data_IF_130625553254
#
_entry.id   IF_130625553254
#
_cell.length_a   1.000
_cell.length_b   1.000
_cell.length_c   1.000
_cell.angle_alpha   90.00
_cell.angle_beta   90.00
_cell.angle_gamma   90.00
#
_symmetry.space_group_name_H-M   'P 1'
#
loop_
_entity.id
_entity.type
_entity.pdbx_description
1 polymer ?
#
# COMPACT_ATOMS: atom_id res chain seq x y z
N UNK A 1 6.51 -0.96 0.22
CA UNK A 1 7.10 0.38 0.43
C UNK A 1 6.12 1.62 -0.43
N UNK A 2 5.93 2.17 1.21
CA UNK A 2 4.66 3.23 0.80
C UNK A 2 5.94 4.51 0.21
N UNK A 3 5.20 5.00 -0.62
CA UNK A 3 6.17 5.85 -1.48
C UNK A 3 4.51 7.38 -1.69
N UNK A 4 3.93 7.30 -0.78
CA UNK A 4 2.27 8.52 -0.87
C UNK A 4 3.05 9.15 0.03
N UNK A 5 3.11 8.71 1.22
CA UNK A 5 3.60 9.63 2.18
C UNK A 5 4.50 10.44 2.28
N UNK A 6 5.57 10.03 1.69
CA UNK A 6 6.82 10.54 1.41
C UNK A 6 7.81 9.60 0.17
N UNK A 7 7.75 10.66 -1.27
CA UNK A 7 7.93 10.51 -2.13
C UNK A 7 9.74 10.04 -2.42
N UNK A 8 9.66 8.99 -2.63
CA UNK A 8 11.43 9.08 -2.88
C UNK A 8 11.69 8.88 -4.52
N UNK A 9 12.68 8.83 -5.40
CA UNK A 9 13.28 9.09 -6.34
C UNK A 9 13.37 7.52 -7.21
N UNK A 10 13.37 7.39 -8.21
CA UNK A 10 13.78 5.92 -8.82
C UNK A 10 14.95 5.20 -8.49
N UNK A 11 15.61 6.16 -8.35
CA UNK A 11 17.15 5.40 -7.79
C UNK A 11 17.15 4.81 -6.33
N UNK A 12 16.73 5.43 -5.39
CA UNK A 12 15.99 4.80 -4.30
C UNK A 12 15.62 3.38 -4.03
N UNK A 13 14.59 3.31 -5.48
CA UNK A 13 13.72 1.81 -5.22
C UNK A 13 14.65 1.33 -6.04
N UNK A 14 15.60 1.79 -6.84
CA UNK A 14 16.64 0.66 -7.42
C UNK A 14 17.79 0.12 -6.43
N UNK A 15 18.18 0.90 -5.10
CA UNK A 15 18.82 0.50 -4.60
C UNK A 15 18.21 -0.33 -3.39
N UNK A 16 17.34 -0.32 -3.70
CA UNK A 16 16.39 -1.05 -2.23
C UNK A 16 15.99 -2.62 -3.08
N UNK A 17 15.65 -2.64 -4.53
CA UNK A 17 15.74 -3.89 -5.22
C UNK A 17 17.12 -4.70 -5.25
N UNK A 18 18.08 -3.73 -5.21
CA UNK A 18 19.46 -4.41 -5.27
C UNK A 18 19.62 -5.37 -4.07
N UNK A 19 19.34 -5.09 -2.70
CA UNK A 19 19.03 -4.84 -1.68
C UNK A 19 18.45 -6.40 -1.22
N UNK A 20 17.04 -6.27 -1.88
CA UNK A 20 16.32 -7.35 -2.03
C UNK A 20 16.51 -8.37 -2.96
N UNK A 21 16.92 -8.12 -3.65
CA UNK A 21 17.72 -9.51 -4.41
C UNK A 21 18.95 -10.11 -4.05
N UNK A 22 19.61 -9.31 -3.23
CA UNK A 22 20.66 -10.19 -2.55
C UNK A 22 19.55 -11.21 -1.29
N UNK A 23 19.01 -11.14 -0.79
CA UNK A 23 18.16 -11.10 0.33
C UNK A 23 16.90 -12.51 -0.13
N UNK A 24 16.69 -12.24 -1.27
CA UNK A 24 15.86 -13.34 -1.98
C UNK A 24 14.42 -12.82 -1.98
N UNK A 25 14.32 -11.66 -1.97
CA UNK A 25 12.44 -11.31 -2.28
C UNK A 25 12.60 -10.92 -3.26
N UNK A 26 11.41 -11.52 -3.69
CA UNK A 26 10.64 -11.67 -4.92
C UNK A 26 9.87 -10.61 -5.68
N UNK A 27 9.12 -10.10 -4.61
CA UNK A 27 8.40 -9.26 -4.65
C UNK A 27 8.44 -7.11 -3.79
N UNK A 28 7.93 -6.30 -5.15
CA UNK A 28 8.19 -5.19 -4.13
C UNK A 28 6.71 -4.27 -4.81
N UNK A 29 5.62 -4.30 -3.33
CA UNK A 29 4.72 -4.03 -3.20
C UNK A 29 5.17 -2.39 -3.02
N UNK A 30 4.65 -1.65 -4.26
CA UNK A 30 4.54 0.32 -4.12
C UNK A 30 2.77 0.45 -3.65
N UNK A 31 3.02 1.17 -2.48
CA UNK A 31 1.79 1.95 -2.08
C UNK A 31 2.06 2.99 -2.83
N UNK A 32 1.24 2.88 -3.87
CA UNK A 32 1.31 4.64 -4.81
C UNK A 32 0.48 5.36 -4.38
N UNK A 33 -0.84 5.20 -3.65
CA UNK A 33 -1.99 7.00 -3.77
C UNK A 33 -2.21 6.33 -2.07
N UNK A 34 -2.16 7.42 -1.31
CA UNK A 34 -2.68 7.73 -0.33
C UNK A 34 -3.30 9.38 -0.12
N UNK A 35 -3.42 9.44 1.45
CA UNK A 35 -3.97 10.88 1.81
C UNK A 35 -2.90 11.85 0.93
N UNK A 36 -2.00 11.43 1.79
CA UNK A 36 -0.62 12.67 1.01
C UNK A 36 0.05 12.80 0.01
N UNK A 37 -0.50 11.82 -1.05
CA UNK A 37 -0.09 11.90 -2.43
C UNK A 37 -0.29 10.70 -2.94
N UNK A 38 -0.48 11.28 -4.70
CA UNK A 38 -0.82 10.49 -5.41
C UNK A 38 0.14 10.34 -6.67
N UNK A 39 1.08 8.83 -6.51
CA UNK A 39 2.66 8.87 -7.46
C UNK A 39 2.72 8.00 -8.06
N UNK A 40 1.99 7.90 -9.13
CA UNK A 40 1.82 7.27 -10.63
C UNK A 40 0.89 8.15 -11.94
N UNK A 41 1.49 8.44 -12.73
CA UNK A 41 1.10 8.99 -13.60
C UNK A 41 0.11 8.00 -14.39
N UNK A 42 -1.52 8.74 -14.26
CA UNK A 42 -2.71 8.31 -15.32
C UNK A 42 -2.92 9.18 -16.11
N UNK A 43 -3.08 9.01 -17.05
CA UNK A 43 -2.86 9.84 -18.38
C UNK A 43 -4.09 10.29 -18.76
N UNK A 44 -5.26 9.41 -18.87
CA UNK A 44 -6.79 9.77 -19.01
C UNK A 44 -6.91 10.97 -17.27
N UNK A 45 -6.28 10.78 -16.23
CA UNK A 45 -6.36 11.66 -15.48
C UNK A 45 -5.24 12.67 -14.68
N UNK A 46 -4.51 13.63 -15.61
CA UNK A 46 -3.69 14.54 -15.65
C UNK A 46 -3.49 14.96 -13.86
N UNK A 47 -4.57 15.24 -13.93
CA UNK A 47 -5.43 15.92 -11.98
C UNK A 47 -4.32 15.92 -10.89
N UNK A 48 -4.31 13.91 -11.17
CA UNK A 48 -3.89 12.92 -10.29
C UNK A 48 -2.37 13.49 -9.58
N UNK A 49 -1.32 13.84 -11.31
CA UNK A 49 -0.30 14.57 -10.92
C UNK A 49 0.46 15.54 -10.91
N UNK A 50 -0.96 16.46 -11.64
CA UNK A 50 -0.79 17.58 -11.73
C UNK A 50 -0.83 18.51 -10.33
N UNK A 51 -1.68 17.94 -9.87
CA UNK A 51 -2.56 18.64 -8.10
C UNK A 51 -2.27 17.39 -7.38
N UNK A 52 -2.68 16.04 -7.22
CA UNK A 52 -2.36 15.16 -6.12
C UNK A 52 -1.33 14.85 -5.61
N UNK A 53 -0.04 14.81 -6.61
CA UNK A 53 1.08 14.33 -5.92
C UNK A 53 1.92 15.26 -5.71
N UNK A 54 1.55 16.77 -5.14
CA UNK A 54 2.21 17.63 -4.49
C UNK A 54 1.47 18.14 -3.30
N UNK A 55 1.45 18.89 -2.28
CA UNK A 55 1.45 19.58 -0.83
C UNK A 55 2.03 20.36 -0.81
N UNK A 56 2.10 21.07 0.23
CA UNK A 56 2.25 22.26 0.91
C UNK A 56 3.55 21.45 1.59
N UNK A 57 5.13 22.17 1.92
CA UNK A 57 6.01 21.50 2.31
C UNK A 57 5.46 21.77 3.86
N UNK A 58 5.68 21.12 5.09
CA UNK A 58 5.87 21.03 6.20
C UNK A 58 7.34 20.91 6.78
N UNK A 59 7.04 21.59 8.13
CA UNK A 59 8.59 21.82 8.66
C UNK A 59 8.42 20.23 9.48
N UNK A 60 9.87 19.98 9.88
CA UNK A 60 10.61 18.88 10.17
C UNK A 60 9.29 18.74 11.98
N UNK A 61 8.94 17.78 11.66
CA UNK A 61 7.86 17.72 13.00
C UNK A 61 7.39 16.24 13.05
N UNK A 62 6.66 16.23 13.64
CA UNK A 62 5.05 14.58 14.00
C UNK A 62 4.59 15.16 12.99
N UNK A 63 4.35 13.64 12.38
CA UNK A 63 3.37 13.51 11.36
C UNK A 63 1.76 13.54 11.99
N UNK A 64 1.24 14.94 11.03
CA UNK A 64 -0.23 14.80 11.73
C UNK A 64 -1.12 14.91 9.95
N UNK A 65 -1.73 14.30 9.72
CA UNK A 65 -2.26 14.11 8.31
C UNK A 65 -3.28 15.35 8.12
N UNK A 66 -3.79 16.00 9.21
CA UNK A 66 -4.70 16.46 8.75
C UNK A 66 -4.00 18.39 8.67
N UNK A 67 -2.76 17.97 8.70
CA UNK A 67 -1.89 19.71 8.28
C UNK A 67 -1.42 19.47 6.89
N UNK A 68 -1.83 18.19 6.19
CA UNK A 68 -1.26 18.07 4.97
C UNK A 68 -2.29 18.57 4.02
N UNK A 69 -1.94 19.69 3.33
CA UNK A 69 -2.72 20.43 2.15
C UNK A 69 -2.08 20.42 1.01
N UNK A 70 -3.26 19.69 0.50
CA UNK A 70 -2.63 18.87 -1.34
C UNK A 70 -2.75 19.85 -2.54
N UNK A 71 -2.02 20.26 -2.96
CA UNK A 71 -2.04 21.32 -4.23
C UNK A 71 -0.87 21.60 -4.68
N UNK A 72 -0.58 22.46 -5.97
CA UNK A 72 0.69 22.90 -6.73
C UNK A 72 0.86 24.00 -6.70
N UNK A 73 -0.03 24.66 -6.02
CA UNK A 73 -0.42 26.65 -6.11
C UNK A 73 0.55 26.91 -4.65
N UNK A 74 1.30 26.30 -3.84
CA UNK A 74 1.92 26.94 -2.23
C UNK A 74 3.29 27.28 -2.87
N UNK A 75 3.64 28.23 -1.93
CA UNK A 75 5.01 28.92 -2.77
C UNK A 75 6.20 28.01 -2.67
N UNK A 76 5.64 26.79 -1.50
CA UNK A 76 7.10 25.73 -0.93
C UNK A 76 6.29 24.57 -1.14
N UNK A 77 6.21 23.74 -2.62
CA UNK A 77 5.76 22.28 -2.42
C UNK A 77 6.91 21.45 -2.22
N UNK A 78 6.19 20.43 -1.86
CA UNK A 78 6.64 18.99 -1.52
C UNK A 78 5.95 17.83 -2.65
N UNK A 79 6.35 17.11 -3.07
CA UNK A 79 5.96 16.28 -3.62
C UNK A 79 6.81 15.23 -5.05
N UNK A 80 5.80 14.71 -5.76
CA UNK A 80 6.89 13.83 -6.86
C UNK A 80 5.95 12.53 -7.53
N UNK A 81 6.49 12.12 -8.68
CA UNK A 81 5.17 11.01 -8.98
C UNK A 81 6.15 10.14 -10.22
N UNK A 82 5.93 9.07 -10.32
CA UNK A 82 6.63 8.21 -11.35
C UNK A 82 5.84 8.54 -12.87
N UNK A 83 6.50 8.97 -13.93
CA UNK A 83 5.52 8.35 -14.95
C UNK A 83 5.84 7.64 -15.17
N UNK A 84 4.87 7.06 -16.71
CA UNK A 84 4.28 5.93 -17.00
C UNK A 84 5.90 5.17 -17.25
N UNK A 85 6.90 5.91 -17.88
CA UNK A 85 7.67 5.79 -18.25
C UNK A 85 9.58 5.16 -17.45
N UNK A 86 9.33 5.98 -15.96
CA UNK A 86 9.88 6.12 -15.05
C UNK A 86 9.37 4.62 -14.36
N UNK A 87 7.88 4.21 -14.45
CA UNK A 87 7.67 3.03 -13.78
C UNK A 87 7.94 1.89 -14.55
N UNK A 88 7.92 2.06 -16.27
CA UNK A 88 8.27 0.89 -16.95
C UNK A 88 9.41 0.71 -16.93
N UNK A 89 10.81 1.32 -16.64
CA UNK A 89 11.98 1.54 -16.08
C UNK A 89 12.07 0.59 -15.03
N UNK A 90 11.74 1.28 -13.69
CA UNK A 90 11.82 0.02 -12.47
C UNK A 90 10.98 -1.12 -12.42
N UNK A 91 10.19 -1.65 -13.64
CA UNK A 91 9.54 -2.74 -13.85
C UNK A 91 10.69 -3.44 -14.47
N UNK A 92 11.13 -2.77 -15.55
CA UNK A 92 12.30 -3.95 -16.25
C UNK A 92 14.01 -4.39 -15.06
N UNK A 93 14.00 -2.70 -14.48
CA UNK A 93 15.30 -3.19 -13.05
C UNK A 93 14.73 -4.20 -12.47
N UNK A 94 13.58 -4.41 -12.18
CA UNK A 94 13.14 -5.09 -11.29
C UNK A 94 13.22 -6.81 -11.40
N UNK A 95 12.45 -6.59 -12.78
CA UNK A 95 12.50 -8.54 -13.82
C UNK A 95 14.04 -8.74 -14.24
N UNK A 96 15.27 -8.12 -14.39
CA UNK A 96 16.37 -8.18 -14.36
C UNK A 96 17.01 -8.97 -12.88
N UNK A 97 16.34 -8.82 -11.92
CA UNK A 97 16.35 -9.07 -10.59
C UNK A 97 15.43 -10.16 -9.64
N UNK A 98 14.69 -10.33 -10.76
CA UNK A 98 13.78 -11.34 -10.35
C UNK A 98 13.10 -10.95 -9.70
N UNK A 99 12.35 -9.57 -9.52
CA UNK A 99 11.43 -9.12 -8.68
C UNK A 99 10.52 -8.19 -9.34
N UNK A 100 9.47 -8.65 -9.13
CA UNK A 100 8.05 -8.45 -9.66
C UNK A 100 7.42 -6.90 -8.64
N UNK A 101 7.17 -5.67 -9.65
CA UNK A 101 6.72 -4.71 -9.02
C UNK A 101 5.42 -4.92 -8.74
N UNK A 102 4.34 -4.91 -7.06
CA UNK A 102 3.24 -5.13 -7.43
C UNK A 102 2.74 -3.53 -7.23
N UNK A 103 2.12 -3.21 -8.11
CA UNK A 103 1.08 -1.62 -8.01
C UNK A 103 0.22 -1.58 -6.86
N UNK A 104 0.14 -1.17 -5.43
CA UNK A 104 -1.54 -0.65 -5.28
C UNK A 104 -1.86 0.78 -5.28
N UNK A 105 -3.23 0.42 -5.15
CA UNK A 105 -4.32 2.04 -5.53
C UNK A 105 -5.18 1.66 -4.31
N UNK A 106 -4.72 2.23 -3.03
CA UNK A 106 -6.31 2.15 -2.09
C UNK A 106 -6.99 2.57 -2.66
N UNK A 107 -8.42 1.93 -2.16
CA UNK A 107 -9.73 2.66 -1.98
C UNK A 107 -10.62 1.69 -1.11
N UNK A 108 -11.66 2.08 -1.09
CA UNK A 108 -12.31 3.81 -1.96
C UNK A 108 -11.87 4.81 -0.17
N UNK A 109 -11.03 4.32 0.47
CA UNK A 109 -10.47 4.94 1.72
C UNK A 109 -8.91 5.92 1.08
N UNK A 110 -8.52 6.24 1.65
CA UNK A 110 -7.26 7.02 1.57
C UNK A 110 -7.07 8.16 0.43
N UNK A 111 -8.00 8.41 0.16
CA UNK A 111 -8.27 8.98 -1.66
C UNK A 111 -8.20 10.61 -1.58
N UNK A 112 -7.30 11.70 -0.10
CA UNK A 112 -7.83 13.03 -0.29
C UNK A 112 -6.86 13.51 -1.42
N UNK A 113 -5.98 12.83 -1.36
CA UNK A 113 -4.85 13.17 -2.71
C UNK A 113 -5.64 13.70 -4.44
N UNK A 114 -6.61 12.43 -4.02
CA UNK A 114 -7.58 11.90 -5.56
C UNK A 114 -8.47 13.05 -5.19
N UNK A 115 -9.30 13.03 -4.25
CA UNK A 115 -10.54 13.71 -3.97
C UNK A 115 -9.78 15.46 -3.97
N UNK A 116 -8.70 16.24 -3.87
CA UNK A 116 -8.50 17.49 -4.14
C UNK A 116 -8.05 17.84 -5.22
N UNK A 117 -7.79 16.33 -6.35
CA UNK A 117 -7.62 16.55 -7.42
C UNK A 117 -9.20 16.49 -8.26
N UNK A 118 -9.53 15.61 -8.14
CA UNK A 118 -10.92 15.52 -8.48
C UNK A 118 -12.40 15.61 -7.37
N UNK A 119 -12.42 17.07 -6.65
CA UNK A 119 -13.43 17.42 -5.95
C UNK A 119 -14.86 16.25 -5.74
N UNK A 120 -15.01 16.43 -7.47
CA UNK A 120 -16.26 15.65 -7.70
C UNK A 120 -16.29 14.23 -7.18
N UNK A 121 -15.44 13.83 -6.92
CA UNK A 121 -15.74 12.74 -6.78
C UNK A 121 -15.91 11.82 -5.39
N UNK A 122 -15.93 13.03 -4.26
CA UNK A 122 -15.98 12.72 -3.16
C UNK A 122 -17.16 12.81 -2.46
N UNK A 123 -17.03 11.46 -1.42
CA UNK A 123 -18.35 11.50 -0.79
C UNK A 123 -19.15 12.74 0.03
N UNK A 124 -20.27 13.13 -0.23
CA UNK A 124 -20.96 13.79 0.54
C UNK A 124 -21.27 13.65 2.62
N UNK A 125 -20.78 14.22 3.41
CA UNK A 125 -20.65 13.49 4.69
C UNK A 125 -22.20 13.82 4.99
N UNK A 126 -22.61 13.28 5.98
CA UNK A 126 -23.71 13.80 6.68
C UNK A 126 -24.17 14.99 7.67
N UNK A 127 -24.91 15.44 7.74
CA UNK A 127 -24.65 16.90 8.75
C UNK A 127 -24.21 17.00 9.98
N UNK A 128 -22.86 17.55 10.10
CA UNK A 128 -22.49 17.49 11.29
C UNK A 128 -21.46 17.21 11.24
N UNK A 129 -21.16 15.84 10.24
CA UNK A 129 -19.85 15.25 10.02
C UNK A 129 -18.66 15.55 9.72
N UNK A 130 -17.49 15.73 9.95
CA UNK A 130 -16.08 16.38 9.53
C UNK A 130 -15.36 15.38 8.77
N UNK A 131 -15.84 13.81 8.99
CA UNK A 131 -15.08 12.76 7.99
C UNK A 131 -15.60 12.97 6.36
N UNK A 132 -14.95 12.20 5.62
CA UNK A 132 -15.13 12.14 4.63
C UNK A 132 -14.50 12.93 3.10
N UNK A 133 -13.21 13.59 3.48
CA UNK A 133 -12.22 13.84 2.66
C UNK A 133 -11.66 13.29 2.00
N UNK A 134 -11.44 12.20 2.24
CA UNK A 134 -10.45 10.58 1.92
C UNK A 134 -11.11 9.29 1.42
N UNK A 135 -13.02 9.44 1.18
CA UNK A 135 -13.41 8.38 1.21
C UNK A 135 -14.16 8.46 -0.29
N UNK A 136 -14.15 8.00 -1.45
CA UNK A 136 -15.27 7.76 -2.83
C UNK A 136 -16.23 7.57 -2.98
N UNK A 137 -17.34 8.86 -3.32
CA UNK A 137 -18.71 7.94 -3.42
C UNK A 137 -18.56 7.12 -4.17
N UNK A 138 -18.32 5.57 -3.79
CA UNK A 138 -18.64 4.66 -4.72
C UNK A 138 -19.71 4.00 -4.87
N UNK A 139 -20.95 4.58 -4.56
CA UNK A 139 -22.56 4.45 -4.81
C UNK A 139 -22.69 4.78 -5.90
N UNK A 140 -21.87 5.99 -6.76
CA UNK A 140 -21.58 6.71 -7.80
C UNK A 140 -21.42 6.26 -9.39
N UNK A 141 -22.11 5.56 -10.34
CA UNK A 141 -21.49 5.17 -11.45
C UNK A 141 -20.32 5.69 -12.02
N UNK A 142 -20.30 7.04 -11.88
CA UNK A 142 -19.04 8.03 -12.67
C UNK A 142 -17.83 7.52 -11.54
N UNK A 143 -17.58 7.75 -10.38
CA UNK A 143 -16.67 7.15 -9.63
C UNK A 143 -16.25 6.04 -9.81
N UNK A 144 -16.87 4.78 -10.26
CA UNK A 144 -16.33 3.79 -10.57
C UNK A 144 -16.16 3.68 -11.44
N UNK A 145 -16.59 4.52 -12.94
CA UNK A 145 -15.99 4.20 -14.12
C UNK A 145 -14.29 5.83 -13.98
N UNK A 146 -14.63 6.33 -13.41
CA UNK A 146 -13.08 6.96 -12.90
C UNK A 146 -12.22 6.01 -12.03
N UNK A 147 -12.30 5.07 -11.23
CA UNK A 147 -11.93 3.80 -10.92
C UNK A 147 -11.12 2.90 -11.56
N UNK A 148 -12.14 2.44 -12.92
CA UNK A 148 -12.19 1.52 -13.60
C UNK A 148 -11.20 1.67 -14.68
N UNK A 149 -11.18 3.15 -15.52
CA UNK A 149 -10.47 4.18 -15.56
C UNK A 149 -8.71 4.33 -15.59
N UNK A 150 -8.58 4.58 -14.33
CA UNK A 150 -7.24 4.25 -13.28
C UNK A 150 -6.71 2.69 -13.46
N UNK A 151 -7.51 1.94 -13.11
CA UNK A 151 -7.19 0.71 -13.44
C UNK A 151 -6.90 -0.03 -14.67
N UNK A 152 -7.62 0.28 -15.62
CA UNK A 152 -7.56 0.39 -17.04
C UNK A 152 -5.85 0.37 -17.38
N UNK A 153 -5.39 1.68 -16.99
CA UNK A 153 -3.79 2.19 -17.36
C UNK A 153 -3.04 1.42 -16.74
N UNK A 154 -3.78 0.97 -15.32
CA UNK A 154 -2.25 -0.13 -14.40
C UNK A 154 -2.21 -0.81 -15.21
N UNK A 155 -2.94 -1.77 -15.49
CA UNK A 155 -2.84 -3.17 -16.20
C UNK A 155 -2.07 -2.83 -17.78
N UNK A 156 -2.59 -2.04 -18.26
CA UNK A 156 -1.77 -1.35 -19.60
C UNK A 156 -0.53 -1.53 -19.38
N UNK A 157 0.15 -0.73 -18.10
CA UNK A 157 1.88 -0.15 -18.10
C UNK A 157 2.63 -1.46 -17.22
N UNK A 158 1.48 -2.71 -16.53
CA UNK A 158 2.17 -3.76 -15.55
C UNK A 158 2.28 -4.78 -16.79
N UNK A 159 3.20 -5.79 -16.45
CA UNK A 159 3.20 -6.98 -17.20
C UNK A 159 1.60 -8.01 -16.68
N UNK A 160 1.06 -9.18 -17.91
CA UNK A 160 -0.14 -9.39 -17.86
C UNK A 160 0.20 -10.61 -16.24
N UNK A 161 -0.60 -11.04 -15.71
CA UNK A 161 -0.27 -11.44 -14.15
C UNK A 161 0.04 -11.28 -13.32
N UNK A 162 0.10 -9.56 -13.29
CA UNK A 162 0.91 -9.16 -12.22
C UNK A 162 0.01 -8.86 -11.29
N UNK A 163 -0.18 -9.07 -10.04
CA UNK A 163 -1.10 -8.83 -9.29
C UNK A 163 -1.24 -7.34 -8.31
N UNK A 164 -2.47 -6.89 -8.52
CA UNK A 164 -2.83 -5.28 -8.31
C UNK A 164 -3.18 -5.67 -7.16
N UNK A 165 -3.02 -4.21 -5.86
CA UNK A 165 -3.25 -4.70 -4.65
C UNK A 165 -4.38 -3.04 -4.96
N UNK A 166 -5.73 -3.75 -4.48
CA UNK A 166 -6.58 -2.30 -4.16
C UNK A 166 -6.92 -2.03 -3.34
N UNK A 167 -5.92 -2.07 -2.13
CA UNK A 167 -5.99 -1.31 -0.48
C UNK A 167 -7.72 -1.48 0.12
N UNK A 168 -8.29 -1.52 0.88
CA UNK A 168 -9.82 -1.74 1.16
C UNK A 168 -9.53 -2.00 2.61
N UNK A 169 -8.56 -1.01 3.28
CA UNK A 169 -8.40 -0.93 4.76
C UNK A 169 -8.97 0.91 5.13
N UNK A 170 -9.23 0.85 7.20
CA UNK A 170 -9.55 2.48 7.04
C UNK A 170 -10.61 2.76 6.58
N UNK A 171 -11.60 1.89 6.27
CA UNK A 171 -12.97 3.13 5.92
C UNK A 171 -13.89 3.06 7.25
N UNK A 172 -14.31 4.73 7.12
CA UNK A 172 -15.11 4.68 8.03
C UNK A 172 -16.72 4.69 7.65
N UNK A 173 -16.93 3.51 8.48
CA UNK A 173 -18.60 2.95 8.38
C UNK A 173 -19.52 3.66 8.15
N UNK A 174 -19.56 4.89 9.19
CA UNK A 174 -20.42 5.97 9.19
C UNK A 174 -20.31 6.89 8.01
N UNK A 175 -19.61 6.66 6.83
CA UNK A 175 -19.28 7.64 5.83
C UNK A 175 -20.27 6.55 4.57
N UNK A 176 -19.41 5.24 4.32
CA UNK A 176 -19.71 3.95 4.33
C UNK A 176 -19.61 2.94 4.70
N UNK A 177 -20.85 2.14 4.44
CA UNK A 177 -21.53 0.93 5.43
C UNK A 177 -19.88 -0.47 4.71
N UNK A 178 -20.50 -1.12 5.72
CA UNK A 178 -19.58 -2.50 4.94
C UNK A 178 -20.07 -2.86 4.01
N UNK A 179 -21.33 -3.19 3.66
CA UNK A 179 -22.04 -3.51 2.80
C UNK A 179 -21.49 -2.66 0.93
N UNK A 180 -21.89 -1.59 1.57
CA UNK A 180 -21.10 -0.91 0.10
C UNK A 180 -19.95 -0.94 -0.52
N UNK A 181 -18.85 -0.60 0.21
CA UNK A 181 -17.33 -1.16 1.12
C UNK A 181 -17.32 -2.54 0.09
N UNK A 182 -18.15 -3.91 1.02
CA UNK A 182 -17.92 -5.04 0.08
C UNK A 182 -18.10 -5.16 -1.25
N UNK A 183 -19.46 -4.40 -1.79
CA UNK A 183 -20.01 -4.24 -3.11
C UNK A 183 -19.28 -3.84 -3.94
N UNK A 184 -18.57 -2.53 -3.89
CA UNK A 184 -17.80 -1.79 -4.41
C UNK A 184 -16.14 -2.90 -4.37
N UNK A 185 -15.64 -3.36 -4.09
CA UNK A 185 -14.64 -4.00 -3.64
C UNK A 185 -14.35 -5.14 -4.16
N UNK A 186 -15.41 -5.80 -4.51
CA UNK A 186 -16.01 -7.06 -4.98
C UNK A 186 -16.09 -7.00 -6.66
N UNK A 187 -16.52 -5.56 -6.88
CA UNK A 187 -16.43 -5.36 -8.31
C UNK A 187 -15.40 -4.79 -8.77
N UNK A 188 -14.48 -3.78 -8.05
CA UNK A 188 -13.33 -4.18 -8.76
C UNK A 188 -12.16 -5.56 -8.70
N UNK A 189 -12.23 -6.17 -7.64
CA UNK A 189 -11.77 -7.25 -7.96
C UNK A 189 -12.56 -8.39 -8.96
N UNK A 190 -13.47 -8.31 -8.90
CA UNK A 190 -13.82 -8.85 -9.95
C UNK A 190 -13.67 -8.36 -11.58
N UNK A 191 -13.39 -7.08 -11.58
CA UNK A 191 -13.06 -6.58 -12.64
C UNK A 191 -11.64 -7.06 -13.14
N UNK A 192 -10.84 -6.40 -12.00
CA UNK A 192 -9.14 -6.69 -12.27
C UNK A 192 -9.04 -8.01 -13.01
N UNK A 193 -9.35 -8.86 -12.14
CA UNK A 193 -9.51 -10.69 -12.38
C UNK A 193 -10.06 -11.09 -13.77
N UNK A 194 -10.97 -10.17 -14.59
CA UNK A 194 -11.63 -10.49 -15.62
C UNK A 194 -10.83 -10.08 -16.68
N UNK A 195 -9.47 -9.41 -16.46
CA UNK A 195 -8.71 -8.78 -17.27
C UNK A 195 -7.53 -9.82 -17.41
N UNK A 196 -7.22 -10.83 -16.45
CA UNK A 196 -6.12 -11.94 -16.00
C UNK A 196 -5.10 -11.23 -14.85
N UNK A 197 -5.32 -10.22 -14.31
CA UNK A 197 -4.59 -9.91 -13.16
C UNK A 197 -5.35 -10.35 -11.66
N UNK A 198 -4.39 -11.12 -10.99
CA UNK A 198 -4.69 -11.57 -9.38
C UNK A 198 -4.74 -10.11 -8.76
N UNK A 199 -6.01 -9.60 -7.68
CA UNK A 199 -6.27 -9.36 -6.96
C UNK A 199 -6.01 -9.20 -5.80
N UNK A 200 -5.48 -8.26 -5.04
CA UNK A 200 -4.98 -8.40 -3.37
C UNK A 200 -5.82 -7.14 -3.10
N UNK A 201 -6.11 -7.33 -1.72
CA UNK A 201 -7.18 -6.01 -0.55
C UNK A 201 -5.94 -6.45 0.58
N UNK A 202 -6.31 -5.88 1.66
CA UNK A 202 -5.82 -5.56 2.85
C UNK A 202 -7.75 -6.51 3.81
N UNK A 203 -6.97 -7.16 4.65
CA UNK A 203 -8.26 -8.02 5.32
C UNK A 203 -9.50 -7.62 5.70
N UNK A 204 -9.57 -6.19 5.82
CA UNK A 204 -10.80 -5.93 5.98
C UNK A 204 -11.94 -5.93 5.07
N UNK A 205 -11.35 -5.98 3.73
CA UNK A 205 -12.16 -6.47 2.59
C UNK A 205 -12.57 -7.83 2.78
N UNK A 206 -11.54 -8.73 3.11
CA UNK A 206 -12.31 -10.29 3.01
C UNK A 206 -12.96 -10.41 4.62
N UNK A 207 -12.67 -9.85 5.47
CA UNK A 207 -13.52 -9.56 6.68
C UNK A 207 -15.04 -9.23 6.32
N UNK A 208 -15.26 -7.94 5.45
CA UNK A 208 -16.36 -7.72 4.76
C UNK A 208 -17.14 -8.38 4.42
N UNK A 209 -16.38 -9.76 3.81
CA UNK A 209 -17.05 -10.86 2.72
C UNK A 209 -16.88 -10.70 1.11
N UNK A 210 -15.91 -9.66 0.92
CA UNK A 210 -15.18 -9.59 -0.26
C UNK A 210 -14.22 -11.25 -0.69
N UNK A 211 -14.59 -11.86 -2.22
CA UNK A 211 -14.23 -12.85 -2.36
C UNK A 211 -13.31 -13.00 -3.57
N UNK A 212 -12.45 -14.44 -3.44
CA UNK A 212 -11.53 -14.43 -5.02
C UNK A 212 -10.20 -13.75 -4.77
N UNK A 213 -10.00 -12.61 -3.62
CA UNK A 213 -8.91 -11.76 -4.18
C UNK A 213 -7.78 -12.29 -3.41
N UNK A 214 -6.09 -12.57 -3.09
CA UNK A 214 -5.56 -13.25 -2.13
C UNK A 214 -5.54 -11.38 -1.58
N UNK A 215 -5.28 -12.05 -0.01
CA UNK A 215 -5.71 -11.30 1.17
C UNK A 215 -4.32 -10.94 1.81
N UNK A 216 -4.16 -10.25 1.66
CA UNK A 216 -2.80 -9.16 3.09
C UNK A 216 -3.53 -8.85 4.32
N UNK A 217 -2.65 -9.88 5.07
CA UNK A 217 -3.41 -9.74 6.65
C UNK A 217 -2.06 -9.02 7.39
N UNK A 218 -2.68 -7.82 7.87
CA UNK A 218 -1.92 -6.93 8.82
C UNK A 218 -2.26 -6.78 10.35
N UNK A 219 -3.54 -7.21 9.92
CA UNK A 219 -4.69 -7.26 11.56
C UNK A 219 -3.75 -8.50 12.32
N UNK A 220 -2.76 -8.61 13.09
CA UNK A 220 -2.86 -9.85 13.55
C UNK A 220 -3.81 -10.32 14.46
N UNK A 221 -4.83 -9.87 15.17
CA UNK A 221 -5.83 -10.10 16.04
C UNK A 221 -7.01 -10.87 15.01
N UNK A 222 -6.79 -10.55 13.60
CA UNK A 222 -8.02 -11.21 12.27
C UNK A 222 -7.36 -12.32 12.10
N UNK A 223 -6.18 -12.97 12.71
CA UNK A 223 -5.14 -14.46 12.10
C UNK A 223 -6.35 -15.47 11.51
N UNK A 224 -6.68 -15.80 12.78
CA UNK A 224 -7.98 -16.93 12.94
C UNK A 224 -9.17 -16.81 12.06
N UNK A 225 -9.57 -15.60 12.12
CA UNK A 225 -10.91 -15.29 10.75
C UNK A 225 -10.32 -15.38 9.36
N UNK A 226 -9.34 -14.81 9.32
CA UNK A 226 -8.69 -14.68 8.00
C UNK A 226 -8.09 -16.21 6.91
N UNK A 227 -7.59 -16.54 7.96
CA UNK A 227 -7.13 -18.18 7.73
C UNK A 227 -8.41 -18.92 7.54
N UNK A 228 -9.78 -18.82 7.99
CA UNK A 228 -11.00 -19.92 8.19
C UNK A 228 -11.19 -19.41 6.99
N UNK A 229 -11.32 -18.31 6.04
CA UNK A 229 -11.78 -18.03 4.94
C UNK A 229 -11.38 -18.80 3.80
N UNK A 230 -10.25 -19.17 3.78
CA UNK A 230 -9.57 -20.54 2.71
C UNK A 230 -9.42 -19.89 1.55
N UNK A 231 -9.42 -18.26 1.41
CA UNK A 231 -8.22 -17.39 0.12
C UNK A 231 -6.56 -17.70 0.58
N UNK A 232 -5.70 -17.32 -0.36
CA UNK A 232 -4.70 -17.00 -0.51
C UNK A 232 -4.09 -15.96 0.35
N UNK A 233 -3.42 -16.35 1.53
CA UNK A 233 -2.82 -14.91 2.26
C UNK A 233 -1.89 -14.99 2.30
N UNK A 234 -1.15 -13.28 2.35
CA UNK A 234 0.11 -12.74 2.57
C UNK A 234 0.26 -12.36 3.67
N UNK A 235 0.73 -12.63 4.50
CA UNK A 235 0.95 -12.46 6.22
C UNK A 235 2.18 -11.12 6.29
N UNK A 236 1.68 -10.16 6.66
CA UNK A 236 2.29 -8.94 6.87
C UNK A 236 1.59 -8.18 8.67
N UNK A 237 1.95 -9.32 9.48
CA UNK A 237 0.93 -8.45 10.53
C UNK A 237 1.77 -7.10 11.41
N UNK A 238 1.10 -6.40 11.82
CA UNK A 238 1.66 -5.01 12.23
C UNK A 238 2.57 -5.71 13.74
N UNK A 239 2.55 -6.69 14.14
CA UNK A 239 3.22 -6.77 15.34
C UNK A 239 4.42 -7.44 15.52
N UNK A 240 4.62 -8.03 13.99
CA UNK A 240 5.75 -8.17 13.50
C UNK A 240 6.87 -7.59 12.14
N UNK A 241 5.92 -7.32 11.01
CA UNK A 241 6.29 -7.02 9.93
C UNK A 241 6.55 -5.37 9.35
N UNK A 242 5.81 -4.22 10.36
CA UNK A 242 5.55 -3.09 10.21
C UNK A 242 7.03 -2.89 10.58
N UNK A 243 8.12 -2.35 9.43
CA UNK A 243 9.50 -1.78 9.76
C UNK A 243 9.32 -0.59 10.08
N UNK A 244 8.53 0.62 10.00
CA UNK A 244 8.01 2.09 10.51
C UNK A 244 8.33 2.14 11.62
N UNK A 245 7.70 0.83 12.60
CA UNK A 245 8.16 0.65 14.14
C UNK A 245 9.61 0.97 14.40
N UNK A 246 10.24 1.73 15.63
CA UNK A 246 11.28 1.74 15.96
C UNK A 246 12.31 0.17 16.11
N UNK A 247 12.97 0.01 16.10
CA UNK A 247 13.84 -1.11 16.19
C UNK A 247 14.70 -0.72 17.25
N UNK A 248 14.41 -0.12 18.40
CA UNK A 248 14.76 -0.26 20.04
C UNK A 248 14.40 0.90 20.88
N UNK A 249 13.89 0.40 22.07
CA UNK A 249 13.22 1.50 23.21
C UNK A 249 13.38 2.56 23.26
N UNK A 250 15.50 2.37 23.45
CA UNK A 250 16.07 3.72 23.11
C UNK A 250 15.59 5.10 21.92
N UNK A 251 14.79 4.48 20.40
CA UNK A 251 14.31 5.12 19.36
C UNK A 251 12.97 5.44 19.76
N UNK A 252 12.31 4.38 20.63
CA UNK A 252 10.77 4.56 20.78
C UNK A 252 10.48 5.89 21.42
N UNK A 253 9.35 6.49 21.31
CA UNK A 253 8.26 7.54 22.44
C UNK A 253 7.86 6.07 23.34
N UNK A 254 7.12 7.23 24.63
CA UNK A 254 6.84 6.39 25.70
C UNK A 254 5.49 5.78 25.41
N UNK A 255 5.66 4.10 25.59
CA UNK A 255 4.47 3.17 25.42
C UNK A 255 4.37 2.95 23.24
N UNK A 256 5.09 3.45 23.12
CA UNK A 256 5.26 2.79 21.44
C UNK A 256 5.75 1.81 21.38
N UNK A 257 5.13 0.96 19.89
CA UNK A 257 5.33 -0.53 19.84
C UNK A 257 7.00 -0.49 19.18
N UNK A 258 7.58 -1.55 19.66
CA UNK A 258 9.19 -1.43 19.33
C UNK A 258 9.13 -3.07 18.24
N UNK A 259 9.33 -3.13 17.09
CA UNK A 259 9.99 -4.52 16.59
C UNK A 259 11.35 -4.25 16.39
N UNK A 260 11.92 -5.71 17.38
CA UNK A 260 13.08 -5.57 17.18
C UNK A 260 13.82 -6.86 16.13
N UNK A 261 15.04 -7.27 15.76
CA UNK A 261 15.14 -8.33 15.23
C UNK A 261 14.83 -9.77 15.87
N UNK A 262 14.79 -9.50 17.22
CA UNK A 262 14.21 -10.77 17.88
C UNK A 262 12.74 -11.11 17.76
N UNK A 263 12.07 -9.77 18.08
CA UNK A 263 10.44 -9.89 17.54
C UNK A 263 9.87 -10.47 16.25
N UNK A 264 10.92 -9.71 14.99
CA UNK A 264 10.59 -10.20 13.93
C UNK A 264 10.99 -12.01 13.73
N UNK A 265 12.51 -12.28 14.81
CA UNK A 265 12.96 -14.21 14.47
C UNK A 265 11.08 -14.53 15.03
N UNK A 266 10.84 -14.10 16.35
CA UNK A 266 9.76 -14.87 16.90
C UNK A 266 8.51 -14.90 16.09
N UNK A 267 8.25 -14.23 15.13
CA UNK A 267 7.06 -14.45 14.36
C UNK A 267 6.62 -15.76 13.37
N UNK A 268 5.88 -16.59 13.89
CA UNK A 268 5.45 -18.35 13.85
C UNK A 268 4.95 -17.87 11.92
N UNK A 269 4.87 -18.08 11.06
CA UNK A 269 4.95 -18.44 10.16
C UNK A 269 4.43 -20.03 9.79
N UNK A 270 2.57 -20.23 9.86
CA UNK A 270 2.13 -21.12 9.75
C UNK A 270 2.45 -21.84 8.55
N UNK A 271 2.70 -23.45 8.75
CA UNK A 271 2.61 -24.31 7.40
C UNK A 271 1.26 -24.48 7.02
N UNK A 272 0.84 -23.62 6.05
CA UNK A 272 -0.50 -23.57 5.79
C UNK A 272 -0.56 -23.48 3.54
N UNK A 273 -1.18 -24.47 3.49
CA UNK A 273 -1.23 -24.20 1.75
C UNK A 273 -2.26 -23.23 0.80
N UNK A 274 -2.23 -21.82 1.91
CA UNK A 274 -3.08 -20.97 2.06
C UNK A 274 -1.79 -19.64 1.79
N UNK A 275 -0.68 -20.13 2.44
CA UNK A 275 0.19 -18.77 3.11
C UNK A 275 0.84 -18.71 1.62
N UNK A 276 0.84 -17.72 0.86
CA UNK A 276 1.30 -17.38 -0.40
C UNK A 276 3.06 -17.07 -0.03
N UNK A 277 2.90 -16.21 1.05
CA UNK A 277 4.51 -15.88 1.61
C UNK A 277 3.92 -14.63 3.26
N UNK A 278 5.44 -14.01 2.91
CA UNK A 278 5.45 -12.88 3.78
C UNK A 278 5.72 -11.93 3.32
N UNK A 279 5.16 -10.23 4.22
CA UNK A 279 5.28 -8.91 3.77
C UNK A 279 6.07 -8.17 4.77
N UNK A 280 7.08 -7.79 4.37
CA UNK A 280 7.38 -6.76 5.30
C UNK A 280 7.27 -4.87 5.01
N UNK A 281 6.22 -4.35 5.43
CA UNK A 281 5.87 -2.60 5.40
C UNK A 281 6.72 -1.65 5.81
N UNK A 282 6.98 -0.64 4.80
CA UNK A 282 7.78 0.54 4.93
C UNK A 282 6.95 1.56 5.33
N UNK A 283 6.18 1.89 6.06
CA UNK A 283 5.41 2.98 5.98
C UNK A 283 6.26 4.51 5.88
N UNK A 284 6.18 5.55 5.95
CA UNK A 284 7.29 6.76 5.43
C UNK A 284 6.46 7.95 5.58
N UNK A 285 5.34 8.06 7.30
CA UNK A 285 5.38 8.93 7.33
C UNK A 285 6.55 9.94 8.46
N UNK A 286 7.26 8.52 8.88
CA UNK A 286 8.46 9.25 9.93
C UNK A 286 9.96 8.89 8.68
N UNK A 287 10.05 7.61 7.66
CA UNK A 287 10.68 7.97 6.73
C UNK A 287 11.21 8.84 5.91
N UNK A 288 11.52 9.81 5.66
CA UNK A 288 11.77 11.39 5.14
C UNK A 288 13.32 10.83 4.50
N UNK A 289 13.79 10.23 4.64
CA UNK A 289 15.69 10.13 3.78
C UNK A 289 15.82 8.38 3.22
N UNK A 290 16.86 8.09 2.19
CA UNK A 290 17.08 7.06 2.12
C UNK A 290 17.78 6.58 3.33
N UNK A 291 18.72 7.45 3.87
CA UNK A 291 19.45 6.66 4.95
C UNK A 291 18.53 6.22 5.93
N UNK A 292 18.03 6.59 6.18
CA UNK A 292 16.60 6.18 7.40
C UNK A 292 15.74 4.98 6.65
N UNK A 293 15.48 4.83 5.70
CA UNK A 293 14.66 4.01 5.20
C UNK A 293 15.31 2.82 5.25
N UNK A 294 16.77 2.56 4.59
CA UNK A 294 17.86 1.69 5.11
C UNK A 294 18.14 1.23 6.08
N UNK A 295 17.82 1.92 7.22
CA UNK A 295 18.49 2.02 8.11
C UNK A 295 17.14 1.45 9.01
N UNK A 296 15.83 1.77 8.74
CA UNK A 296 14.39 1.07 9.52
C UNK A 296 14.54 -0.46 8.56
N UNK A 297 15.01 -0.65 7.50
CA UNK A 297 14.53 -1.87 6.54
C UNK A 297 15.20 -2.87 7.20
N UNK A 298 16.63 -2.28 7.90
CA UNK A 298 17.89 -4.01 7.67
C UNK A 298 18.38 -3.58 9.06
N UNK A 299 18.71 -4.31 9.92
CA UNK A 299 18.69 -5.92 9.61
C UNK A 299 17.36 -6.36 9.59
N UNK A 300 16.12 -6.50 9.90
CA UNK A 300 15.12 -6.35 9.71
C UNK A 300 14.64 -7.77 8.95
N UNK A 301 14.37 -7.07 7.61
CA UNK A 301 14.38 -7.94 6.22
C UNK A 301 15.46 -9.02 5.95
N UNK A 302 16.37 -8.58 6.68
CA UNK A 302 17.45 -9.82 6.77
C UNK A 302 16.89 -10.69 7.72
N UNK A 303 16.59 -11.08 8.78
CA UNK A 303 15.87 -11.77 9.71
C UNK A 303 14.51 -12.17 9.15
N UNK A 304 13.96 -11.46 8.77
CA UNK A 304 12.74 -12.26 8.19
C UNK A 304 12.47 -13.07 7.17
N UNK A 305 13.61 -12.68 5.72
CA UNK A 305 14.30 -13.39 4.87
C UNK A 305 14.72 -14.84 5.10
N UNK A 306 15.82 -14.96 5.99
CA UNK A 306 16.34 -16.01 6.44
C UNK A 306 15.33 -17.15 7.13
N UNK A 307 14.13 -16.37 7.76
CA UNK A 307 13.42 -17.40 8.44
C UNK A 307 12.42 -17.60 7.78
N UNK A 308 12.03 -17.37 6.67
CA UNK A 308 10.89 -17.95 5.52
C UNK A 308 11.85 -19.15 4.76
N UNK A 309 13.13 -18.75 4.42
CA UNK A 309 13.69 -19.17 3.32
C UNK A 309 13.96 -20.87 4.01
N UNK A 310 14.81 -20.63 5.65
CA UNK A 310 15.09 -21.91 6.37
C UNK A 310 13.43 -22.86 6.65
N UNK A 311 12.19 -22.36 6.75
CA UNK A 311 11.42 -23.11 6.95
C UNK A 311 10.87 -23.41 5.85
N UNK A 312 11.01 -23.07 4.36
CA UNK A 312 10.23 -23.72 3.11
C UNK A 312 11.33 -24.65 2.67
N UNK A 313 12.76 -24.45 3.12
CA UNK A 313 13.60 -25.99 3.10
C UNK A 313 13.54 -26.74 3.78
N UNK A 314 12.99 -26.73 4.86
CA UNK A 314 13.12 -27.98 5.78
C UNK A 314 11.66 -28.96 5.43
N UNK A 315 10.89 -28.31 4.52
CA UNK A 315 9.55 -29.18 3.91
C UNK A 315 9.90 -30.07 3.04
N UNK A 316 10.81 -29.86 2.04
CA UNK A 316 11.74 -30.61 1.25
C UNK A 316 12.34 -31.83 1.84
#
# INVERSE_FOLDING_TARGET
>A
MDVSRHFFEPDVLQQLMDRMAELKYNRLHLHLTDGPGWRLEIKRYPRLTSVGAWRKRLPAGPWDWRKHEIGNHFTECYGGYYTQDDMRRLIAYGAERGIMLVPEIDLPGHAYATLVAYPELAIEPPPGCKLGRDILAVQRPEVRSFVRGVLDEIMELFPQGTPIHLGGDEVDERLLSSEQQRDFMQEMVDYVQSRGYPAITWDEAACNGVRGQWVMLWRAEKYEHVMSLGQPVILSPNSHCYFDYPQSAAEAAPGEHVITTETVRSFCIPDSPHVLGVQANLWTEHIRTPERLFYMAFPRAEVLAEKFISQSVAEQ
#
